data_IF_110500032019
#
_entry.id   IF_110500032019
#
_cell.length_a   1.000
_cell.length_b   1.000
_cell.length_c   1.000
_cell.angle_alpha   90.00
_cell.angle_beta   90.00
_cell.angle_gamma   90.00
#
_symmetry.space_group_name_H-M   'P 1'
#
loop_
_entity.id
_entity.type
_entity.pdbx_description
1 polymer ?
#
# COMPACT_ATOMS: atom_id res chain seq x y z
N UNK A 1 -1.29 1.56 15.38
CA UNK A 1 -0.69 2.41 16.00
C UNK A 1 -0.03 3.13 15.19
N UNK A 2 0.29 4.38 15.13
CA UNK A 2 0.48 5.51 14.35
C UNK A 2 1.99 5.88 15.41
N UNK A 3 3.28 6.20 14.27
CA UNK A 3 4.38 6.10 14.92
C UNK A 3 5.05 7.95 14.54
N UNK A 4 5.67 9.02 15.43
CA UNK A 4 6.10 10.13 14.70
C UNK A 4 7.07 9.91 15.36
N UNK A 5 8.31 10.40 14.74
CA UNK A 5 9.70 10.63 14.78
C UNK A 5 9.79 12.05 14.32
N UNK A 6 10.38 13.36 15.03
CA UNK A 6 10.52 14.62 14.80
C UNK A 6 11.68 15.01 14.83
N UNK A 7 12.64 15.07 14.00
CA UNK A 7 13.98 15.11 13.60
C UNK A 7 14.57 17.00 13.84
N UNK A 8 15.49 17.05 14.57
CA UNK A 8 15.15 18.45 14.71
C UNK A 8 17.12 18.47 15.02
N UNK A 9 17.50 19.83 14.92
CA UNK A 9 19.10 19.98 14.92
C UNK A 9 19.40 19.61 16.79
N UNK A 10 18.21 19.75 17.52
CA UNK A 10 18.66 19.20 19.21
C UNK A 10 18.58 17.72 19.19
N UNK A 11 18.11 17.18 18.48
CA UNK A 11 17.81 15.49 18.17
C UNK A 11 16.37 14.82 17.62
N UNK A 12 16.34 13.84 18.01
CA UNK A 12 15.00 13.41 17.97
C UNK A 12 13.92 13.36 18.39
N UNK A 13 12.52 13.71 18.51
CA UNK A 13 11.57 13.27 19.05
C UNK A 13 10.63 12.09 18.98
N UNK A 14 9.91 11.43 19.88
CA UNK A 14 9.11 10.19 19.81
C UNK A 14 7.81 10.61 20.16
N UNK A 15 6.73 10.46 19.39
CA UNK A 15 5.41 10.59 20.15
C UNK A 15 4.72 9.00 19.55
N UNK A 16 3.87 8.36 19.64
CA UNK A 16 3.06 7.24 18.85
C UNK A 16 1.56 7.50 20.28
N UNK A 17 0.73 7.11 19.02
CA UNK A 17 -0.40 7.15 19.53
C UNK A 17 -1.71 6.09 18.98
N UNK A 18 -2.66 4.93 18.94
CA UNK A 18 -3.52 4.42 18.51
C UNK A 18 -4.47 5.27 18.18
N UNK A 19 -4.41 4.53 16.65
CA UNK A 19 -5.90 5.20 15.97
C UNK A 19 -7.02 4.20 16.01
N UNK A 20 -7.44 3.88 16.79
CA UNK A 20 -7.94 2.51 16.71
C UNK A 20 -8.90 1.97 18.15
N UNK A 21 -8.32 2.79 19.14
CA UNK A 21 -8.78 2.91 20.47
C UNK A 21 -10.25 2.23 21.32
N UNK A 22 -11.10 2.83 20.17
CA UNK A 22 -12.68 2.79 20.81
C UNK A 22 -13.03 1.45 19.68
N UNK A 23 -12.13 0.66 18.84
CA UNK A 23 -12.39 -0.16 18.49
C UNK A 23 -11.74 -1.53 18.96
N UNK A 24 -10.41 -1.16 19.59
CA UNK A 24 -9.84 -2.50 20.85
C UNK A 24 -10.93 -2.45 22.30
N UNK A 25 -11.44 -1.17 22.42
CA UNK A 25 -11.99 -1.28 23.45
C UNK A 25 -13.61 -2.13 23.41
N UNK A 26 -14.46 -2.00 22.16
CA UNK A 26 -15.09 -2.37 21.71
C UNK A 26 -15.20 -4.04 21.90
N UNK A 27 -13.66 -4.65 21.02
CA UNK A 27 -13.41 -6.05 21.19
C UNK A 27 -13.47 -6.62 22.27
N UNK A 28 -12.45 -5.80 23.51
CA UNK A 28 -12.26 -6.30 24.41
C UNK A 28 -13.34 -6.68 25.60
N UNK A 29 -14.84 -5.28 25.35
CA UNK A 29 -15.71 -5.31 26.03
C UNK A 29 -16.73 -6.46 25.55
N UNK A 30 -17.07 -6.87 24.22
CA UNK A 30 -18.11 -7.79 23.74
C UNK A 30 -17.52 -9.03 22.85
N UNK A 31 -15.86 -9.42 23.21
CA UNK A 31 -15.04 -10.36 22.69
C UNK A 31 -15.34 -10.28 21.52
N UNK A 32 -16.05 -9.33 20.26
CA UNK A 32 -15.86 -9.98 19.08
C UNK A 32 -15.38 -8.59 18.37
N UNK A 33 -14.73 -9.25 17.28
CA UNK A 33 -14.88 -7.78 16.25
C UNK A 33 -15.57 -7.34 15.59
N UNK A 34 -15.93 -6.70 15.01
CA UNK A 34 -17.05 -6.02 14.49
C UNK A 34 -16.41 -5.55 12.96
N UNK A 35 -17.93 -5.86 11.87
CA UNK A 35 -17.55 -6.09 10.87
C UNK A 35 -16.45 -6.92 9.73
N UNK A 36 -15.82 -6.57 8.54
CA UNK A 36 -14.75 -7.63 7.95
C UNK A 36 -13.60 -7.04 8.37
N UNK A 37 -13.03 -8.14 8.50
CA UNK A 37 -11.67 -7.49 8.94
C UNK A 37 -9.99 -8.18 7.72
N UNK A 38 -9.37 -8.32 7.69
CA UNK A 38 -8.09 -8.73 6.80
C UNK A 38 -7.86 -9.96 6.85
N UNK A 39 -7.37 -10.29 7.74
CA UNK A 39 -7.34 -11.81 8.24
C UNK A 39 -7.75 -12.36 9.40
N UNK A 40 -8.14 -11.60 10.11
CA UNK A 40 -8.64 -12.13 11.60
C UNK A 40 -9.59 -13.21 11.61
N UNK A 41 -9.02 -14.34 12.26
CA UNK A 41 -10.33 -15.58 11.69
C UNK A 41 -11.36 -15.42 12.82
N UNK A 42 -12.69 -15.62 12.81
CA UNK A 42 -14.42 -15.83 13.32
C UNK A 42 -13.40 -17.01 14.06
N UNK A 43 -14.16 -16.71 15.76
CA UNK A 43 -14.35 -17.25 16.56
C UNK A 43 -14.85 -19.35 16.01
N UNK A 44 -13.84 -20.08 15.77
CA UNK A 44 -14.65 -21.02 15.44
C UNK A 44 -15.49 -21.80 16.46
N UNK A 45 -16.03 -21.36 17.72
CA UNK A 45 -17.21 -21.81 18.66
C UNK A 45 -18.24 -21.19 18.55
N UNK A 46 -18.11 -20.22 17.53
CA UNK A 46 -19.36 -19.67 17.00
C UNK A 46 -20.55 -20.41 16.56
N UNK A 47 -21.69 -20.59 17.13
CA UNK A 47 -22.75 -21.47 16.95
C UNK A 47 -23.14 -21.07 15.50
N UNK A 48 -23.84 -21.47 14.38
CA UNK A 48 -24.56 -21.81 13.27
C UNK A 48 -25.59 -20.45 13.27
N UNK A 49 -26.75 -20.34 13.94
CA UNK A 49 -27.31 -18.75 14.64
C UNK A 49 -26.72 -17.86 14.85
N UNK A 50 -25.36 -17.94 15.75
CA UNK A 50 -24.15 -16.32 16.03
C UNK A 50 -23.62 -16.10 14.10
N UNK A 51 -23.30 -17.07 13.64
CA UNK A 51 -22.94 -16.68 12.00
C UNK A 51 -23.68 -16.16 11.47
N UNK A 52 -24.78 -16.71 11.61
CA UNK A 52 -26.18 -15.82 10.77
C UNK A 52 -26.33 -14.69 11.40
N UNK A 53 -26.64 -14.63 12.32
CA UNK A 53 -26.40 -12.72 12.86
C UNK A 53 -25.17 -12.03 12.66
N UNK A 54 -24.47 -12.76 12.55
CA UNK A 54 -23.00 -11.95 12.40
C UNK A 54 -22.77 -11.47 10.63
N UNK A 55 -23.07 -12.22 10.19
CA UNK A 55 -23.45 -12.02 8.49
C UNK A 55 -24.34 -10.93 7.95
N UNK A 56 -25.69 -10.91 8.59
CA UNK A 56 -26.81 -9.98 9.03
C UNK A 56 -25.67 -8.43 9.41
N UNK A 57 -25.31 -8.14 10.20
CA UNK A 57 -24.67 -6.95 10.37
C UNK A 57 -23.31 -7.00 9.83
N UNK A 58 -23.03 -7.51 9.22
CA UNK A 58 -21.54 -7.37 7.92
C UNK A 58 -22.09 -7.10 6.98
N UNK A 59 -23.27 -7.56 6.44
CA UNK A 59 -24.20 -6.70 5.16
C UNK A 59 -24.55 -4.85 5.31
N UNK A 60 -25.14 -4.89 6.71
CA UNK A 60 -25.48 -3.58 7.02
C UNK A 60 -24.44 -2.42 6.88
N UNK A 61 -23.34 -3.00 7.52
CA UNK A 61 -22.46 -1.69 8.12
C UNK A 61 -21.52 -1.03 7.13
N UNK A 62 -22.36 -0.57 5.79
CA UNK A 62 -21.54 0.03 4.81
C UNK A 62 -22.74 1.00 4.64
N UNK A 63 -23.88 1.63 5.05
CA UNK A 63 -24.86 2.54 4.97
C UNK A 63 -24.44 3.95 5.61
N UNK A 64 -24.38 5.17 5.37
CA UNK A 64 -24.83 6.59 5.72
C UNK A 64 -25.64 6.01 7.17
N UNK A 65 -25.44 6.25 8.20
CA UNK A 65 -26.67 6.16 9.28
C UNK A 65 -26.91 4.76 9.93
N UNK A 66 -26.02 3.85 9.68
CA UNK A 66 -25.97 2.50 10.46
C UNK A 66 -25.71 3.02 11.78
N UNK A 67 -26.34 2.76 13.07
CA UNK A 67 -26.02 2.61 14.31
C UNK A 67 -24.96 1.99 15.01
N UNK A 68 -24.32 0.38 13.43
CA UNK A 68 -22.94 0.06 14.13
C UNK A 68 -22.03 0.60 13.25
N UNK A 69 -21.84 1.28 12.44
CA UNK A 69 -20.55 1.77 11.97
C UNK A 69 -20.31 2.57 13.22
N UNK A 70 -18.95 2.23 13.83
CA UNK A 70 -18.78 3.87 15.41
C UNK A 70 -18.44 4.94 14.69
N UNK A 71 -19.07 5.86 15.14
CA UNK A 71 -19.02 7.09 15.00
C UNK A 71 -17.93 7.99 15.43
N UNK A 72 -17.13 6.94 16.54
CA UNK A 72 -15.82 7.84 16.71
C UNK A 72 -14.77 7.92 15.85
N UNK A 73 -14.15 8.86 15.79
CA UNK A 73 -12.94 9.08 15.00
C UNK A 73 -11.80 7.20 14.94
N UNK A 74 -11.93 6.98 16.11
CA UNK A 74 -10.51 5.78 16.85
C UNK A 74 -11.92 4.33 16.98
N UNK A 75 -12.85 4.50 16.00
CA UNK A 75 -13.55 3.26 16.52
C UNK A 75 -13.52 1.97 15.03
N UNK A 76 -12.27 2.39 13.54
CA UNK A 76 -12.42 1.29 13.14
C UNK A 76 -10.65 1.59 12.45
N UNK A 77 -9.93 0.29 12.18
CA UNK A 77 -8.59 -0.20 12.12
C UNK A 77 -8.49 0.62 10.60
N UNK A 78 -7.89 1.87 10.19
CA UNK A 78 -7.64 2.24 8.90
C UNK A 78 -5.82 2.82 9.41
N UNK A 79 -4.81 1.54 9.17
CA UNK A 79 -3.60 1.37 9.62
C UNK A 79 -2.72 1.23 8.71
N UNK A 80 -2.91 1.31 7.37
CA UNK A 80 -1.86 0.90 6.23
C UNK A 80 -0.70 1.54 5.83
N UNK A 81 -1.80 2.93 4.92
CA UNK A 81 -0.90 3.51 4.43
C UNK A 81 -1.30 5.43 4.87
N UNK A 82 -0.42 6.52 4.90
CA UNK A 82 -0.63 7.57 5.28
C UNK A 82 -0.54 8.45 3.80
N UNK A 83 -0.82 9.65 3.96
CA UNK A 83 -0.91 9.93 3.01
C UNK A 83 -1.29 12.11 3.70
N UNK A 84 -0.20 12.63 3.36
CA UNK A 84 -0.24 13.89 3.80
C UNK A 84 -1.16 14.75 3.28
N UNK A 85 -1.90 15.78 3.13
CA UNK A 85 -3.03 16.68 2.67
C UNK A 85 -3.77 16.11 1.85
N UNK A 86 -4.43 14.95 1.88
CA UNK A 86 -5.27 13.99 0.70
C UNK A 86 -6.11 15.11 0.30
N UNK A 87 -6.17 15.38 -0.98
CA UNK A 87 -7.07 16.47 -1.94
C UNK A 87 -8.13 15.85 -1.60
N UNK A 88 -9.54 16.63 -1.83
CA UNK A 88 -10.71 16.84 -1.56
C UNK A 88 -11.57 15.85 0.04
N UNK A 89 -10.37 15.63 1.26
CA UNK A 89 -11.14 15.07 2.22
C UNK A 89 -12.46 16.25 2.27
N UNK A 90 -13.10 15.89 2.86
CA UNK A 90 -14.36 16.81 3.77
C UNK A 90 -14.02 17.78 4.61
N UNK A 91 -14.10 19.55 4.28
CA UNK A 91 -13.57 20.52 4.73
C UNK A 91 -14.64 20.61 6.09
N UNK A 92 -15.72 20.09 6.05
CA UNK A 92 -16.85 20.28 7.64
C UNK A 92 -16.15 19.30 8.26
N UNK A 93 -14.96 18.25 7.72
CA UNK A 93 -14.45 17.48 8.75
C UNK A 93 -13.25 17.76 9.31
N UNK A 94 -12.95 18.70 8.64
CA UNK A 94 -10.83 19.18 9.52
C UNK A 94 -11.23 19.87 10.43
N UNK A 95 -10.72 19.91 11.35
CA UNK A 95 -10.82 20.95 12.64
C UNK A 95 -10.23 22.46 11.85
N UNK A 96 -10.92 23.33 12.36
CA UNK A 96 -10.71 24.65 11.91
C UNK A 96 -9.19 25.45 12.11
N UNK A 97 -9.00 24.93 13.03
CA UNK A 97 -6.98 24.90 13.63
C UNK A 97 -6.09 24.21 12.44
N UNK A 98 -6.79 23.34 11.61
CA UNK A 98 -5.77 22.65 10.69
C UNK A 98 -6.30 22.85 9.00
N UNK A 99 -7.10 23.82 8.95
CA UNK A 99 -7.26 24.35 8.20
C UNK A 99 -6.87 25.64 6.80
N UNK A 100 -5.85 25.77 7.99
CA UNK A 100 -5.16 26.85 7.60
C UNK A 100 -3.74 26.45 6.69
N UNK A 101 -3.19 26.93 5.87
CA UNK A 101 -1.47 26.49 5.75
C UNK A 101 -0.59 26.44 7.00
N UNK A 102 0.28 25.08 7.07
CA UNK A 102 1.05 24.65 8.21
C UNK A 102 2.65 25.08 7.76
N UNK A 103 3.00 25.82 6.30
CA UNK A 103 3.82 26.19 5.95
C UNK A 103 4.76 24.75 5.74
N UNK A 104 5.74 24.47 6.54
CA UNK A 104 6.75 22.83 5.76
C UNK A 104 6.51 21.95 6.30
N UNK A 105 4.95 22.04 7.06
CA UNK A 105 4.21 20.50 7.60
C UNK A 105 2.95 20.19 7.05
N UNK A 106 2.69 19.03 6.77
CA UNK A 106 1.08 18.91 6.43
C UNK A 106 0.18 19.59 7.26
N UNK A 107 -1.05 19.88 7.06
CA UNK A 107 -2.53 20.06 7.71
C UNK A 107 -2.92 19.59 8.24
N UNK A 108 -2.81 17.97 7.62
CA UNK A 108 -3.08 16.69 8.54
C UNK A 108 -2.77 15.89 7.64
N UNK A 109 -2.84 14.56 8.00
CA UNK A 109 -2.56 13.04 7.73
C UNK A 109 -3.87 12.12 7.49
N UNK A 110 -4.18 11.82 6.34
CA UNK A 110 -5.39 10.75 6.14
C UNK A 110 -4.38 9.01 6.27
N UNK A 111 -4.91 8.44 7.00
CA UNK A 111 -4.77 7.24 7.10
C UNK A 111 -5.70 6.04 6.36
N UNK A 112 -5.27 5.50 5.53
CA UNK A 112 -5.88 4.75 4.68
C UNK A 112 -5.68 3.17 4.73
N UNK A 113 -6.61 1.96 4.18
CA UNK A 113 -6.41 1.12 4.01
C UNK A 113 -7.50 0.32 2.64
N UNK A 114 -7.13 -1.31 2.35
CA UNK A 114 -7.68 -1.75 1.01
C UNK A 114 -9.83 -1.78 1.20
N UNK A 115 -10.38 -0.93 2.27
CA UNK A 115 -11.53 -0.48 2.09
C UNK A 115 -11.83 0.32 2.28
N UNK A 116 -12.58 1.29 1.32
CA UNK A 116 -12.76 2.68 1.00
C UNK A 116 -12.87 3.51 2.19
N UNK A 117 -12.27 3.27 3.19
CA UNK A 117 -12.28 4.12 4.29
C UNK A 117 -10.73 5.30 4.78
N UNK A 118 -11.53 6.19 5.13
CA UNK A 118 -10.27 7.09 5.47
C UNK A 118 -10.26 7.36 6.73
N UNK A 119 -9.34 8.08 7.46
CA UNK A 119 -9.40 8.26 8.95
C UNK A 119 -8.51 9.90 9.02
N UNK A 120 -8.77 10.66 9.19
CA UNK A 120 -8.17 12.08 9.65
C UNK A 120 -7.02 11.76 10.69
N UNK A 121 -6.00 12.69 10.74
CA UNK A 121 -5.31 12.13 11.83
C UNK A 121 -4.37 13.43 11.92
N UNK A 122 -4.48 14.15 13.10
CA UNK A 122 -3.70 15.07 13.66
C UNK A 122 -2.29 15.19 13.32
N UNK A 123 -1.21 16.18 12.81
CA UNK A 123 0.05 15.22 11.97
C UNK A 123 0.99 15.46 12.69
N UNK A 124 0.42 16.47 14.11
CA UNK A 124 1.30 16.21 15.49
C UNK A 124 1.19 15.68 16.52
N UNK A 125 0.09 15.43 17.14
CA UNK A 125 -0.54 14.32 18.13
C UNK A 125 -0.84 12.98 18.06
N UNK A 126 -1.23 13.04 16.53
CA UNK A 126 -1.41 11.54 15.77
C UNK A 126 -2.94 11.33 16.14
N UNK A 127 -3.75 12.16 16.66
CA UNK A 127 -5.12 12.23 17.47
C UNK A 127 -5.90 11.39 16.48
N UNK A 128 -6.41 10.30 16.21
CA UNK A 128 -7.89 10.59 15.65
C UNK A 128 -8.87 11.10 15.31
N UNK A 129 -9.82 12.12 14.52
CA UNK A 129 -10.11 13.15 14.13
C UNK A 129 -11.56 13.35 13.29
N UNK A 130 -11.43 11.90 12.61
CA UNK A 130 -13.24 11.87 11.71
C UNK A 130 -12.58 10.75 10.84
N UNK A 131 -13.62 9.79 10.83
CA UNK A 131 -13.57 8.70 9.86
C UNK A 131 -14.52 9.51 8.42
N UNK A 132 -14.34 8.93 7.40
CA UNK A 132 -15.12 9.16 6.39
C UNK A 132 -14.73 7.70 4.89
N UNK A 133 -15.58 8.04 3.70
CA UNK A 133 -14.83 7.15 2.77
C UNK A 133 -15.07 8.10 1.25
N UNK A 134 -14.46 7.40 0.11
CA UNK A 134 -14.22 8.02 -1.14
C UNK A 134 -15.38 8.49 -1.62
N UNK A 135 -16.71 7.79 -1.02
CA UNK A 135 -18.05 7.96 -1.21
C UNK A 135 -18.73 9.99 -1.05
N UNK A 136 -17.95 9.47 0.09
CA UNK A 136 -17.93 11.44 0.56
C UNK A 136 -17.23 12.62 0.02
N UNK A 137 -16.30 11.78 -0.80
CA UNK A 137 -15.46 13.02 -1.54
C UNK A 137 -16.31 13.01 -3.29
N UNK A 138 -16.89 11.97 -3.63
CA UNK A 138 -17.61 12.20 -4.78
C UNK A 138 -18.71 10.96 -4.66
N UNK A 139 -19.94 11.14 -4.68
CA UNK A 139 -21.46 10.06 -4.74
C UNK A 139 -20.84 9.25 -6.02
N UNK A 140 -19.71 9.32 -6.87
CA UNK A 140 -19.60 8.22 -7.98
C UNK A 140 -18.70 7.30 -7.53
N UNK A 141 -17.91 7.60 -6.39
CA UNK A 141 -16.97 6.47 -5.71
C UNK A 141 -17.63 5.37 -4.88
N UNK A 142 -18.70 5.42 -5.37
CA UNK A 142 -19.24 4.06 -4.54
C UNK A 142 -19.19 2.64 -4.28
N UNK A 143 -18.07 2.16 -4.48
CA UNK A 143 -17.44 1.25 -4.38
C UNK A 143 -16.89 0.73 -2.95
N UNK A 144 -16.79 -0.18 -2.30
CA UNK A 144 -16.53 -0.52 -0.96
C UNK A 144 -14.92 -1.20 -0.89
N UNK A 145 -14.20 -0.90 -1.71
CA UNK A 145 -12.97 -1.56 -1.90
C UNK A 145 -12.17 -0.57 -2.25
N UNK A 146 -10.91 -0.28 -2.16
CA UNK A 146 -10.15 0.75 -2.77
C UNK A 146 -8.46 0.25 -2.50
N UNK A 147 -7.41 0.72 -3.27
CA UNK A 147 -6.21 0.66 -2.87
C UNK A 147 -5.59 1.39 -1.97
N UNK A 148 -4.96 0.54 -0.72
CA UNK A 148 -4.01 1.46 0.27
C UNK A 148 -3.38 2.17 -0.52
N UNK A 149 -2.66 1.86 -1.58
CA UNK A 149 -1.63 2.77 -1.75
C UNK A 149 -2.29 2.94 -3.55
N UNK A 150 -2.82 4.48 -3.17
CA UNK A 150 -2.72 5.80 -4.26
C UNK A 150 -2.00 6.46 -4.31
N UNK A 151 -1.54 6.69 -5.47
CA UNK A 151 -0.49 7.96 -6.31
C UNK A 151 -0.68 9.42 -6.20
N UNK A 152 -0.10 10.11 -5.60
CA UNK A 152 -0.12 11.40 -5.82
C UNK A 152 1.17 11.73 -6.55
N UNK A 153 0.93 12.73 -7.57
CA UNK A 153 1.28 13.60 -8.59
C UNK A 153 2.45 14.79 -7.52
N UNK A 154 3.81 14.73 -7.82
CA UNK A 154 4.21 15.37 -7.19
C UNK A 154 4.40 16.81 -7.77
N UNK A 155 4.40 17.05 -9.02
CA UNK A 155 4.18 17.98 -9.74
C UNK A 155 2.92 18.61 -9.68
N UNK A 156 2.06 18.12 -9.63
CA UNK A 156 0.72 18.75 -9.58
C UNK A 156 -0.06 18.89 -8.33
N UNK A 157 0.11 17.76 -7.58
CA UNK A 157 -0.63 17.77 -6.68
C UNK A 157 -1.66 16.46 -6.30
N UNK A 158 -2.13 15.87 -7.26
CA UNK A 158 -3.06 15.27 -7.76
C UNK A 158 -3.17 13.99 -7.49
N UNK A 159 -4.16 13.37 -6.88
CA UNK A 159 -4.04 11.94 -6.09
C UNK A 159 -5.03 11.27 -7.16
N UNK A 160 -4.35 10.25 -7.60
CA UNK A 160 -5.05 9.11 -8.26
C UNK A 160 -5.24 7.77 -7.43
N UNK A 161 -6.54 7.11 -7.61
CA UNK A 161 -6.69 6.02 -7.17
C UNK A 161 -7.27 5.09 -7.49
N UNK A 162 -8.18 3.75 -7.14
CA UNK A 162 -9.51 3.26 -7.64
C UNK A 162 -10.62 2.85 -6.51
N UNK A 163 -12.05 2.80 -6.53
CA UNK A 163 -12.95 1.80 -5.62
C UNK A 163 -13.52 0.98 -7.15
N UNK A 164 -13.75 -0.15 -5.69
CA UNK A 164 -14.14 -1.28 -6.46
C UNK A 164 -15.49 -2.08 -5.97
N UNK A 165 -16.01 -1.88 -6.89
CA UNK A 165 -17.63 -2.59 -6.37
C UNK A 165 -17.87 -3.89 -6.87
N UNK A 166 -17.88 -4.54 -6.10
CA UNK A 166 -18.39 -6.26 -5.85
C UNK A 166 -19.61 -6.35 -6.63
N UNK A 167 -19.62 -7.41 -7.29
CA UNK A 167 -21.11 -8.36 -7.88
C UNK A 167 -20.55 -9.08 -8.87
N UNK A 168 -21.32 -9.93 -9.62
CA UNK A 168 -21.81 -10.33 -10.55
C UNK A 168 -20.58 -10.15 -11.54
N UNK A 169 -20.73 -8.77 -12.05
CA UNK A 169 -20.00 -8.33 -13.01
C UNK A 169 -19.05 -6.72 -11.77
N UNK A 170 -17.97 -7.12 -11.32
CA UNK A 170 -17.04 -6.36 -10.61
C UNK A 170 -17.18 -5.01 -11.71
N UNK A 171 -16.69 -3.87 -10.87
CA UNK A 171 -16.40 -2.58 -11.61
C UNK A 171 -15.67 -1.79 -10.92
N UNK A 172 -13.97 -1.53 -11.54
CA UNK A 172 -13.34 -0.80 -10.97
C UNK A 172 -13.65 0.50 -11.42
N UNK A 173 -13.98 1.31 -10.60
CA UNK A 173 -13.55 2.74 -11.21
C UNK A 173 -12.23 3.37 -10.52
N UNK A 174 -11.32 3.87 -11.81
CA UNK A 174 -10.22 4.38 -11.59
C UNK A 174 -10.51 5.98 -11.57
N UNK A 175 -10.06 6.86 -10.38
CA UNK A 175 -10.37 8.17 -10.58
C UNK A 175 -8.85 8.81 -10.31
N UNK A 176 -9.14 10.45 -10.35
CA UNK A 176 -8.59 11.04 -9.74
C UNK A 176 -9.22 12.34 -8.89
N UNK A 177 -8.84 12.79 -7.86
CA UNK A 177 -8.80 14.08 -7.05
C UNK A 177 -7.69 15.12 -7.60
N UNK A 178 -8.44 16.55 -8.14
CA UNK A 178 -7.75 17.26 -8.09
C UNK A 178 -6.92 18.21 -6.95
N UNK A 179 -6.10 19.02 -6.64
CA UNK A 179 -5.82 19.52 -5.52
C UNK A 179 -6.83 20.52 -4.61
N UNK A 180 -8.02 20.90 -5.61
CA UNK A 180 -8.92 21.52 -5.58
C UNK A 180 -9.80 20.35 -4.89
N UNK A 181 -9.68 20.02 -4.56
CA UNK A 181 -10.70 18.77 -4.31
C UNK A 181 -11.68 18.03 -5.38
N UNK A 182 -11.30 18.16 -6.62
CA UNK A 182 -12.58 18.11 -8.25
C UNK A 182 -12.33 16.53 -7.91
N UNK A 183 -13.11 15.55 -8.16
CA UNK A 183 -12.71 13.96 -8.28
C UNK A 183 -13.17 14.20 -9.68
N UNK A 184 -13.06 13.47 -10.34
CA UNK A 184 -13.27 12.55 -11.92
C UNK A 184 -13.09 11.35 -12.04
N UNK A 185 -13.98 10.70 -12.75
CA UNK A 185 -13.79 9.56 -13.00
C UNK A 185 -12.78 8.69 -14.19
N UNK A 186 -12.10 8.60 -14.16
CA UNK A 186 -10.97 8.47 -15.84
C UNK A 186 -11.48 7.49 -16.23
N UNK A 187 -11.64 5.65 -15.80
CA UNK A 187 -11.58 4.97 -16.34
C UNK A 187 -13.00 4.14 -15.43
N UNK A 188 -14.14 3.24 -16.08
CA UNK A 188 -14.69 2.25 -15.78
C UNK A 188 -14.10 1.09 -15.99
N UNK A 189 -13.49 0.04 -15.45
CA UNK A 189 -12.95 -1.65 -16.01
C UNK A 189 -14.09 -2.12 -15.68
N UNK A 190 -14.96 -2.76 -16.52
CA UNK A 190 -16.07 -3.72 -16.38
C UNK A 190 -15.52 -5.24 -16.83
N UNK A 191 -16.22 -6.31 -15.88
CA UNK A 191 -15.34 -7.86 -16.56
C UNK A 191 -13.83 -8.39 -16.53
N UNK A 192 -13.59 -7.57 -15.72
CA UNK A 192 -12.22 -7.88 -14.77
C UNK A 192 -12.64 -8.32 -13.60
N UNK A 193 -11.68 -9.63 -13.36
CA UNK A 193 -11.92 -10.66 -12.35
C UNK A 193 -12.38 -9.89 -10.69
N UNK A 194 -13.16 -10.15 -9.86
CA UNK A 194 -12.92 -9.47 -8.62
C UNK A 194 -11.55 -10.17 -7.92
N UNK A 195 -11.15 -9.59 -7.95
CA UNK A 195 -9.48 -9.37 -7.37
C UNK A 195 -9.11 -8.36 -6.19
N UNK A 196 -8.25 -9.15 -5.27
CA UNK A 196 -7.47 -7.91 -3.87
C UNK A 196 -6.40 -7.29 -4.83
N UNK A 197 -6.81 -6.06 -4.60
CA UNK A 197 -5.95 -4.95 -5.72
C UNK A 197 -5.52 -3.93 -4.28
N UNK A 198 -3.90 -4.07 -3.87
CA UNK A 198 -3.81 -3.44 -2.93
C UNK A 198 -3.13 -1.86 -3.38
N UNK A 199 -2.39 -1.94 -4.55
CA UNK A 199 -1.64 -0.66 -4.97
C UNK A 199 -1.80 -0.73 -6.54
N UNK A 200 -1.61 0.47 -7.26
CA UNK A 200 -1.60 1.05 -8.38
C UNK A 200 -0.26 2.10 -9.11
N UNK A 201 0.07 2.04 -9.74
CA UNK A 201 0.91 2.44 -10.03
C UNK A 201 0.33 3.81 -11.62
N UNK A 202 1.34 4.51 -11.39
CA UNK A 202 0.83 5.82 -12.24
C UNK A 202 2.34 6.34 -13.56
N UNK A 203 2.44 6.92 -14.12
CA UNK A 203 3.84 7.20 -14.84
C UNK A 203 3.01 8.84 -15.24
N UNK A 204 4.44 9.59 -16.14
CA UNK A 204 3.74 11.21 -16.48
C UNK A 204 2.76 11.32 -17.19
N UNK A 205 2.16 10.42 -17.91
CA UNK A 205 0.81 10.06 -19.02
C UNK A 205 -0.18 9.27 -18.40
N UNK A 206 -0.21 8.05 -18.03
CA UNK A 206 -0.88 6.72 -17.42
C UNK A 206 -0.91 6.59 -16.07
N UNK A 207 -2.13 6.23 -15.19
CA UNK A 207 -2.08 5.11 -14.24
C UNK A 207 -2.52 4.11 -14.79
N UNK A 208 -2.31 3.11 -14.37
CA UNK A 208 -1.54 1.47 -14.23
C UNK A 208 -2.88 0.96 -13.12
N UNK A 209 -3.60 0.08 -13.74
CA UNK A 209 -4.60 -0.81 -12.49
C UNK A 209 -4.03 -2.37 -13.27
N UNK A 210 -3.20 -2.94 -12.06
CA UNK A 210 -2.96 -4.35 -12.61
C UNK A 210 -4.19 -5.36 -11.75
N UNK A 211 -4.80 -6.38 -12.17
CA UNK A 211 -6.08 -7.09 -11.75
C UNK A 211 -5.04 -8.35 -11.75
N UNK A 212 -4.10 -8.45 -10.52
CA UNK A 212 -3.29 -9.73 -10.45
C UNK A 212 -3.78 -10.81 -9.76
N UNK A 213 -3.48 -12.11 -10.00
CA UNK A 213 -3.74 -13.39 -9.09
C UNK A 213 -4.09 -13.18 -7.87
N UNK A 214 -5.44 -12.76 -7.66
CA UNK A 214 -5.57 -12.68 -6.34
C UNK A 214 -7.46 -12.87 -6.04
N UNK A 215 -8.40 -13.51 -6.90
CA UNK A 215 -9.47 -13.72 -6.96
C UNK A 215 -10.10 -13.86 -5.61
N UNK A 216 -11.15 -12.86 -5.17
CA UNK A 216 -11.83 -12.98 -4.25
C UNK A 216 -13.05 -14.53 -4.91
N UNK A 217 -13.52 -15.24 -3.79
CA UNK A 217 -13.83 -16.83 -4.02
C UNK A 217 -15.34 -16.12 -3.62
N UNK A 218 -16.71 -17.49 -4.63
CA UNK A 218 -17.91 -17.12 -4.26
C UNK A 218 -18.45 -15.77 -4.47
N UNK A 219 -17.61 -14.99 -5.41
CA UNK A 219 -18.27 -13.32 -6.19
C UNK A 219 -18.11 -12.59 -4.91
N UNK A 220 -17.39 -12.66 -3.66
CA UNK A 220 -17.32 -11.84 -2.73
C UNK A 220 -17.79 -12.39 -1.51
N UNK A 221 -19.18 -13.27 -1.77
CA UNK A 221 -19.72 -13.92 -0.38
C UNK A 221 -19.00 -14.35 0.24
N UNK A 222 -17.61 -15.03 -0.16
CA UNK A 222 -16.92 -15.98 1.17
C UNK A 222 -16.46 -14.72 2.01
N UNK A 223 -16.20 -13.56 1.59
CA UNK A 223 -15.58 -12.31 2.94
C UNK A 223 -16.57 -11.97 3.78
N UNK A 224 -18.01 -12.19 3.55
CA UNK A 224 -19.22 -12.59 4.58
C UNK A 224 -19.30 -13.36 5.61
N UNK A 225 -18.72 -15.08 4.52
CA UNK A 225 -18.99 -16.39 5.18
C UNK A 225 -17.38 -16.34 6.20
N UNK A 226 -16.54 -16.08 5.68
CA UNK A 226 -15.07 -15.73 6.86
C UNK A 226 -15.20 -15.14 7.84
N UNK A 227 -15.89 -13.46 7.13
CA UNK A 227 -15.63 -12.90 7.89
C UNK A 227 -14.18 -11.76 7.61
N UNK A 228 -13.18 -12.11 7.24
CA UNK A 228 -12.40 -11.61 6.51
C UNK A 228 -12.42 -11.64 5.36
N UNK A 229 -11.12 -10.73 4.27
CA UNK A 229 -10.46 -10.81 3.17
C UNK A 229 -9.64 -12.23 2.90
N UNK A 230 -8.50 -12.84 3.56
CA UNK A 230 -7.51 -13.28 3.45
C UNK A 230 -7.88 -14.36 3.30
N UNK A 231 -8.95 -15.63 4.15
CA UNK A 231 -9.44 -16.54 3.96
C UNK A 231 -10.33 -16.11 2.97
N UNK A 232 -10.83 -15.07 1.90
CA UNK A 232 -11.64 -15.81 0.72
C UNK A 232 -11.06 -15.11 -0.63
N UNK A 233 -9.70 -15.08 -0.34
CA UNK A 233 -8.38 -15.14 -1.61
C UNK A 233 -7.87 -16.49 -2.15
N UNK A 234 -8.65 -16.75 -3.14
CA UNK A 234 -7.93 -17.99 -4.18
C UNK A 234 -6.57 -17.98 -4.11
N UNK A 235 -5.53 -18.67 -3.10
CA UNK A 235 -4.36 -19.16 -3.12
C UNK A 235 -3.38 -19.22 -4.38
N UNK A 236 -4.20 -20.06 -5.30
CA UNK A 236 -3.85 -20.14 -6.97
C UNK A 236 -4.57 -19.64 -7.91
N UNK A 237 -3.59 -19.21 -8.84
CA UNK A 237 -4.22 -18.40 -9.95
C UNK A 237 -4.81 -19.49 -10.96
N UNK A 238 -6.29 -18.39 -11.07
CA UNK A 238 -7.50 -18.78 -12.15
C UNK A 238 -7.33 -18.38 -13.68
N UNK A 239 -6.89 -17.05 -13.57
CA UNK A 239 -6.83 -16.37 -14.61
C UNK A 239 -4.95 -15.99 -14.80
N UNK A 240 -5.62 -15.03 -16.13
CA UNK A 240 -3.88 -14.55 -16.32
C UNK A 240 -3.62 -12.84 -15.67
N UNK A 241 -2.93 -12.18 -15.09
CA UNK A 241 -3.01 -10.81 -14.71
C UNK A 241 -2.60 -10.24 -15.63
N UNK A 242 -3.70 -8.97 -15.56
CA UNK A 242 -4.01 -7.95 -16.80
C UNK A 242 -3.59 -6.77 -16.07
N UNK A 243 -3.21 -5.96 -16.54
CA UNK A 243 -2.91 -4.29 -16.97
C UNK A 243 -3.45 -3.65 -17.77
N UNK A 244 -4.29 -2.95 -16.91
CA UNK A 244 -5.39 -1.87 -17.73
C UNK A 244 -4.52 -0.95 -17.70
N UNK A 245 -4.23 0.17 -18.66
CA UNK A 245 -3.03 1.37 -19.00
C UNK A 245 -4.69 2.40 -19.26
N UNK A 246 -4.74 3.43 -18.12
CA UNK A 246 -5.93 4.94 -18.57
C UNK A 246 -5.19 5.80 -18.97
N UNK A 247 -5.43 6.59 -19.70
CA UNK A 247 -5.15 8.21 -19.75
C UNK A 247 -5.69 8.84 -18.41
N UNK A 248 -4.00 9.31 -17.73
CA UNK A 248 -4.43 10.55 -16.12
C UNK A 248 -4.76 11.55 -16.85
N UNK A 249 -4.83 12.54 -18.11
CA UNK A 249 -5.36 13.28 -18.10
C UNK A 249 -6.45 13.86 -19.12
N UNK A 250 -6.73 13.05 -19.84
CA UNK A 250 -7.93 12.56 -20.60
C UNK A 250 -9.22 11.73 -20.23
N UNK A 251 -8.37 10.52 -19.55
CA UNK A 251 -9.00 9.82 -19.04
C UNK A 251 -9.41 8.51 -20.22
N UNK A 252 -9.75 7.49 -19.91
CA UNK A 252 -10.42 6.26 -20.74
C UNK A 252 -9.32 5.37 -21.21
N UNK A 253 -9.81 4.17 -20.62
CA UNK A 253 -8.98 2.74 -21.05
C UNK A 253 -8.26 2.78 -22.41
N UNK A 254 -6.97 3.03 -22.46
CA UNK A 254 -6.24 3.15 -23.69
C UNK A 254 -5.64 1.57 -24.27
N UNK A 255 -5.29 0.55 -23.36
CA UNK A 255 -4.93 -0.47 -23.43
C UNK A 255 -5.02 -1.40 -22.51
N UNK A 256 -4.79 -2.94 -22.29
CA UNK A 256 -4.85 -4.36 -21.97
C UNK A 256 -3.78 -5.16 -22.05
N UNK A 257 -3.23 -5.32 -20.90
CA UNK A 257 -1.89 -6.60 -21.12
C UNK A 257 -1.91 -7.25 -20.39
N UNK A 258 -2.20 -8.70 -20.96
CA UNK A 258 -1.76 -9.81 -20.26
C UNK A 258 -0.44 -10.15 -19.86
N UNK A 259 -0.40 -11.54 -18.62
CA UNK A 259 1.11 -11.90 -18.85
C UNK A 259 0.27 -13.51 -18.29
N UNK A 260 1.70 -13.84 -17.70
CA UNK A 260 1.05 -15.46 -17.06
C UNK A 260 1.32 -14.78 -15.71
N UNK A 261 0.03 -15.53 -14.51
CA UNK A 261 -0.50 -15.34 -13.40
C UNK A 261 0.96 -15.12 -12.43
N UNK A 262 0.54 -14.04 -11.26
CA UNK A 262 1.49 -13.49 -10.53
C UNK A 262 0.67 -12.82 -9.52
N UNK A 263 1.41 -12.35 -8.06
CA UNK A 263 0.43 -11.79 -7.59
C UNK A 263 1.62 -10.43 -7.01
N UNK A 264 1.01 -9.86 -6.53
CA UNK A 264 2.27 -8.16 -5.99
C UNK A 264 1.12 -7.38 -4.67
N UNK A 265 2.01 -6.96 -4.18
CA UNK A 265 1.39 -5.61 -3.13
C UNK A 265 1.62 -4.74 -3.66
N UNK A 266 2.72 -4.26 -3.86
CA UNK A 266 3.20 -2.91 -4.21
C UNK A 266 3.93 -2.92 -5.35
N UNK A 267 4.30 -1.34 -6.36
CA UNK A 267 4.88 -1.28 -7.29
C UNK A 267 6.53 -0.51 -6.68
N UNK A 268 7.73 -0.35 -7.59
CA UNK A 268 8.56 0.02 -6.94
C UNK A 268 8.89 1.28 -7.71
N UNK A 269 8.35 1.59 -9.03
CA UNK A 269 8.05 2.46 -9.53
C UNK A 269 7.39 2.49 -11.12
N UNK A 270 6.79 3.41 -11.41
CA UNK A 270 6.49 3.15 -12.65
C UNK A 270 7.02 4.44 -13.56
N UNK A 271 7.25 4.18 -15.06
CA UNK A 271 7.38 5.54 -16.01
C UNK A 271 7.67 5.48 -17.65
N UNK A 272 7.03 6.24 -18.41
CA UNK A 272 7.08 6.05 -19.51
C UNK A 272 8.61 6.59 -20.15
N UNK A 273 8.93 5.39 -21.04
CA UNK A 273 10.24 4.77 -21.79
C UNK A 273 10.45 6.19 -22.36
N UNK A 274 11.51 6.93 -22.48
CA UNK A 274 11.76 8.23 -23.13
C UNK A 274 12.02 8.11 -24.21
N UNK A 275 12.65 6.79 -24.76
CA UNK A 275 13.22 6.46 -26.14
C UNK A 275 11.90 6.00 -26.93
N UNK A 276 11.15 4.81 -26.55
CA UNK A 276 9.99 4.61 -27.18
C UNK A 276 8.67 4.93 -26.46
N UNK A 277 8.74 5.27 -25.40
CA UNK A 277 7.29 5.95 -24.72
C UNK A 277 6.63 4.36 -24.59
N UNK A 278 7.18 3.42 -24.37
CA UNK A 278 6.61 2.11 -23.78
C UNK A 278 6.03 2.54 -22.31
N UNK A 279 5.59 1.53 -21.36
CA UNK A 279 5.11 1.62 -19.78
C UNK A 279 6.16 1.28 -18.98
N UNK A 280 7.14 1.51 -18.08
CA UNK A 280 8.13 0.45 -17.70
C UNK A 280 7.72 0.30 -16.51
N UNK A 281 7.40 -0.97 -15.67
CA UNK A 281 6.79 -1.18 -14.28
C UNK A 281 7.71 -1.84 -13.98
N UNK A 282 8.10 -1.42 -12.31
CA UNK A 282 8.92 -2.33 -11.52
C UNK A 282 7.87 -2.99 -10.23
N UNK A 283 8.52 -4.23 -9.88
CA UNK A 283 7.71 -4.16 -8.37
C UNK A 283 8.03 -6.13 -8.34
N UNK A 284 8.24 -6.31 -6.93
CA UNK A 284 8.24 -7.43 -6.17
C UNK A 284 7.09 -8.30 -6.85
N UNK A 285 7.09 -9.36 -7.46
CA UNK A 285 6.58 -10.16 -7.67
C UNK A 285 6.47 -11.65 -6.87
N UNK A 286 5.16 -12.18 -7.18
CA UNK A 286 4.64 -13.31 -5.89
C UNK A 286 4.32 -14.44 -7.18
N UNK A 287 4.69 -15.74 -7.07
CA UNK A 287 4.25 -16.87 -8.16
C UNK A 287 2.83 -16.82 -7.80
N UNK A 288 2.14 -16.76 -7.00
CA UNK A 288 0.77 -16.40 -6.52
C UNK A 288 -0.04 -15.90 -5.84
N UNK A 289 -0.67 -15.60 -5.05
CA UNK A 289 -0.96 -15.07 -3.33
C UNK A 289 -1.13 -15.82 -2.08
N UNK A 290 -0.45 -16.72 -2.35
CA UNK A 290 -0.27 -17.67 -1.07
C UNK A 290 0.74 -17.16 -0.05
N UNK A 291 1.45 -16.33 -0.24
CA UNK A 291 2.10 -14.99 0.33
C UNK A 291 0.89 -14.56 1.59
N UNK A 292 -0.28 -14.21 1.08
CA UNK A 292 -0.97 -13.65 2.66
C UNK A 292 -0.83 -14.84 3.50
N UNK A 293 -1.19 -16.30 3.35
CA UNK A 293 -1.15 -16.95 4.63
C UNK A 293 -0.12 -17.19 5.36
N UNK A 294 1.56 -16.65 4.73
CA UNK A 294 2.63 -16.86 5.44
C UNK A 294 2.83 -15.26 5.98
N UNK A 295 1.74 -14.62 5.60
CA UNK A 295 1.87 -13.06 6.94
C UNK A 295 0.90 -13.39 7.96
N UNK A 296 0.02 -14.11 8.37
CA UNK A 296 -0.44 -14.52 9.17
C UNK A 296 0.37 -15.01 10.76
N UNK A 297 0.21 -14.12 12.02
CA UNK A 297 1.31 -14.01 13.23
C UNK A 297 1.66 -15.43 13.03
N UNK A 298 0.92 -16.17 13.56
CA UNK A 298 1.12 -17.18 13.81
C UNK A 298 2.69 -18.60 12.98
N UNK A 299 2.02 -18.24 11.46
CA UNK A 299 3.04 -18.35 10.46
C UNK A 299 4.46 -17.36 10.68
N UNK A 300 3.99 -16.57 10.90
CA UNK A 300 5.08 -15.01 10.92
C UNK A 300 6.24 -15.73 12.19
N UNK A 301 5.30 -16.46 13.32
CA UNK A 301 6.37 -16.81 13.98
C UNK A 301 7.43 -18.12 13.97
N UNK A 302 6.91 -18.74 13.16
CA UNK A 302 7.23 -20.32 13.24
C UNK A 302 8.62 -19.96 11.71
N UNK A 303 8.69 -19.20 11.15
CA UNK A 303 9.98 -18.60 10.76
C UNK A 303 9.12 -18.32 8.86
N UNK A 304 10.22 -17.33 8.57
CA UNK A 304 9.65 -16.89 7.45
C UNK A 304 10.76 -17.12 6.15
N UNK A 305 10.70 -18.30 5.28
CA UNK A 305 11.89 -17.90 4.20
C UNK A 305 11.98 -17.05 2.98
N UNK A 306 13.52 -16.68 2.92
CA UNK A 306 13.72 -15.69 2.06
C UNK A 306 12.49 -15.73 0.67
N UNK A 307 13.15 -16.97 -0.21
CA UNK A 307 12.41 -16.75 -1.16
C UNK A 307 11.01 -16.66 -1.35
N UNK A 308 10.01 -16.72 0.01
CA UNK A 308 8.80 -16.14 0.34
C UNK A 308 8.74 -14.47 0.21
N UNK A 309 9.95 -13.54 0.34
CA UNK A 309 9.19 -12.68 -0.32
C UNK A 309 9.54 -12.49 -2.31
N UNK A 310 8.67 -11.16 -2.34
CA UNK A 310 8.61 -11.06 -3.82
C UNK A 310 9.95 -10.65 -4.86
N UNK A 311 10.19 -11.38 -5.92
CA UNK A 311 11.08 -11.43 -6.82
C UNK A 311 11.24 -9.83 -7.18
N UNK A 312 12.53 -8.99 -7.61
CA UNK A 312 12.03 -8.20 -8.33
C UNK A 312 12.22 -8.34 -10.02
N UNK A 313 10.96 -7.61 -10.36
CA UNK A 313 10.91 -8.06 -11.72
C UNK A 313 10.55 -6.36 -12.55
N UNK A 314 10.88 -5.93 -13.35
CA UNK A 314 10.20 -5.12 -14.81
C UNK A 314 10.05 -6.11 -15.95
N UNK A 315 8.65 -5.31 -15.71
CA UNK A 315 7.63 -5.30 -17.27
C UNK A 315 7.40 -4.16 -17.92
N UNK A 316 7.37 -4.21 -19.42
CA UNK A 316 7.07 -3.50 -19.93
C UNK A 316 6.13 -3.50 -21.43
N UNK A 317 5.02 -2.48 -21.18
CA UNK A 317 3.98 -2.51 -21.41
C UNK A 317 4.15 -1.57 -22.90
N UNK A 318 4.37 -2.16 -24.20
CA UNK A 318 5.18 -1.66 -25.90
C UNK A 318 3.20 -0.74 -25.92
N UNK A 319 3.76 0.47 -26.42
CA UNK A 319 2.90 1.82 -27.33
C UNK A 319 1.64 1.49 -26.72
N UNK A 320 1.08 1.80 -25.76
CA UNK A 320 0.05 2.01 -24.87
C UNK A 320 -0.55 3.10 -25.34
N UNK A 321 -0.44 4.15 -25.99
CA UNK A 321 -1.38 5.24 -26.79
C UNK A 321 -1.86 4.46 -28.25
N UNK A 322 -1.16 3.78 -28.74
CA UNK A 322 -1.74 3.29 -30.54
C UNK A 322 -2.98 2.35 -30.04
N UNK A 323 -3.94 2.71 -30.73
CA UNK A 323 -5.19 1.70 -31.07
C UNK A 323 -4.34 0.25 -31.21
N UNK A 324 -5.02 -0.45 -30.66
CA UNK A 324 -4.76 -2.31 -31.38
C UNK A 324 -4.69 -2.11 -32.77
N UNK A 325 -3.81 -2.93 -33.36
CA UNK A 325 -3.94 -2.69 -34.86
C UNK A 325 -5.40 -4.30 -34.85
N UNK A 326 -6.20 -3.52 -35.70
CA UNK A 326 -7.30 -4.52 -35.84
C UNK A 326 -8.83 -3.96 -34.77
N UNK A 327 -10.10 -4.67 -35.16
CA UNK A 327 -11.35 -4.10 -34.15
C UNK A 327 -11.63 -4.59 -33.41
N UNK A 328 -12.42 -4.79 -32.76
CA UNK A 328 -12.95 -4.50 -30.62
C UNK A 328 -12.34 -5.57 -29.88
N UNK A 329 -11.86 -6.63 -30.80
CA UNK A 329 -11.50 -8.12 -29.96
C UNK A 329 -9.98 -7.80 -29.82
N UNK A 330 -9.36 -6.70 -30.40
CA UNK A 330 -7.64 -6.90 -30.04
C UNK A 330 -7.47 -6.07 -29.21
N UNK A 331 -8.00 -5.36 -28.31
CA UNK A 331 -7.57 -4.55 -27.02
C UNK A 331 -6.70 -4.91 -26.24
N UNK A 332 -6.32 -6.99 -25.85
CA UNK A 332 -5.45 -7.65 -25.25
C UNK A 332 -4.36 -7.55 -26.06
N UNK A 333 -3.27 -7.15 -25.36
CA UNK A 333 -1.69 -7.14 -25.65
C UNK A 333 -0.90 -8.24 -24.81
N UNK A 334 0.54 -8.63 -24.97
CA UNK A 334 1.25 -9.14 -23.66
C UNK A 334 2.11 -8.34 -23.29
N UNK A 335 1.99 -8.38 -21.88
CA UNK A 335 3.40 -7.37 -21.20
C UNK A 335 5.01 -8.32 -21.47
N UNK A 336 5.71 -7.59 -21.46
CA UNK A 336 6.90 -8.27 -21.43
C UNK A 336 7.64 -8.22 -20.56
N UNK A 337 8.03 -8.94 -20.09
CA UNK A 337 9.02 -9.22 -18.76
C UNK A 337 10.01 -8.77 -19.57
N UNK A 338 10.90 -7.76 -19.57
CA UNK A 338 12.20 -6.81 -19.77
C UNK A 338 13.38 -8.08 -18.74
N UNK A 339 12.90 -8.44 -17.45
CA UNK A 339 14.13 -8.93 -16.36
C UNK A 339 13.42 -9.57 -14.93
N UNK A 340 13.81 -10.39 -14.72
CA UNK A 340 13.33 -11.17 -13.50
C UNK A 340 14.87 -11.35 -12.20
N UNK A 341 14.60 -10.86 -11.18
CA UNK A 341 15.92 -11.12 -10.26
C UNK A 341 15.59 -12.51 -10.01
N UNK A 342 17.43 -13.26 -9.70
CA UNK A 342 16.80 -14.63 -9.43
C UNK A 342 16.79 -14.86 -7.96
N UNK A 343 17.61 -13.51 -6.99
CA UNK A 343 18.37 -13.74 -5.85
C UNK A 343 18.04 -12.56 -5.30
N UNK A 344 17.24 -11.17 -5.96
CA UNK A 344 16.75 -9.92 -5.12
C UNK A 344 15.52 -10.17 -5.05
N UNK A 345 15.10 -10.79 -3.34
CA UNK A 345 14.13 -10.84 -2.91
C UNK A 345 13.69 -9.49 -1.99
N UNK A 346 12.72 -8.70 -2.04
CA UNK A 346 12.47 -7.61 -1.52
C UNK A 346 10.54 -7.08 -1.10
N UNK A 347 10.71 -6.32 -0.38
CA UNK A 347 9.42 -5.54 -0.17
C UNK A 347 9.76 -4.18 0.23
N UNK A 348 8.00 -3.77 0.58
CA UNK A 348 8.33 -2.66 0.93
C UNK A 348 9.00 -0.98 0.55
N UNK A 349 9.13 -1.36 -1.26
CA UNK A 349 10.18 -0.69 -1.92
C UNK A 349 9.67 0.67 -1.58
N UNK A 350 10.57 1.78 -1.58
CA UNK A 350 10.68 2.95 -2.26
C UNK A 350 11.58 3.45 -2.85
N UNK A 351 11.62 4.73 -3.31
CA UNK A 351 12.22 5.62 -4.82
C UNK A 351 12.83 7.06 -4.12
N UNK A 352 13.17 7.61 -4.54
CA UNK A 352 13.38 9.01 -4.02
C UNK A 352 12.40 9.88 -4.51
N UNK A 353 11.75 10.35 -3.42
CA UNK A 353 10.38 11.28 -3.71
C UNK A 353 10.28 11.82 -5.33
N UNK A 354 11.00 12.83 -5.46
CA UNK A 354 11.21 13.80 -7.01
C UNK A 354 10.97 12.75 -8.33
N UNK A 355 11.76 11.73 -8.24
CA UNK A 355 11.60 10.35 -9.11
C UNK A 355 10.88 9.53 -9.57
N UNK A 356 10.14 9.44 -8.22
CA UNK A 356 8.12 8.47 -8.33
C UNK A 356 7.14 9.27 -9.50
N UNK A 357 7.43 8.31 -9.80
CA UNK A 357 6.66 7.92 -11.61
C UNK A 357 6.95 8.41 -12.72
N UNK A 358 8.69 8.88 -12.60
CA UNK A 358 9.88 9.38 -13.58
C UNK A 358 10.58 7.88 -13.72
N UNK A 359 11.99 7.85 -14.97
CA UNK A 359 12.45 7.19 -15.02
C UNK A 359 13.91 7.44 -13.78
N UNK A 360 13.86 6.08 -13.53
CA UNK A 360 14.70 6.10 -11.88
C UNK A 360 15.90 4.87 -11.77
N UNK A 361 16.51 5.18 -11.62
CA UNK A 361 17.84 4.53 -11.34
C UNK A 361 17.77 3.51 -9.90
N UNK A 362 17.45 3.73 -8.40
CA UNK A 362 17.59 3.51 -7.40
C UNK A 362 16.08 2.90 -6.86
N UNK A 363 15.94 2.00 -6.01
CA UNK A 363 14.89 1.53 -5.22
C UNK A 363 15.52 0.87 -3.57
N UNK A 364 15.28 1.70 -2.64
CA UNK A 364 15.52 1.07 -1.28
C UNK A 364 14.08 -0.04 -1.35
N UNK A 365 14.56 -1.52 -0.23
CA UNK A 365 13.27 -2.00 -0.07
C UNK A 365 14.10 -2.77 1.39
N UNK A 366 12.78 -2.90 1.92
CA UNK A 366 13.15 -4.62 3.21
C UNK A 366 13.14 -5.80 2.20
N UNK A 367 14.67 -6.35 3.12
CA UNK A 367 14.74 -7.84 2.43
C UNK A 367 15.34 -8.68 3.36
N UNK A 368 15.22 -9.94 2.98
CA UNK A 368 15.93 -10.87 3.61
C UNK A 368 16.77 -11.55 2.62
N UNK A 369 17.84 -11.95 3.53
CA UNK A 369 18.88 -12.64 3.03
C UNK A 369 19.44 -13.81 3.76
N UNK A 370 19.19 -14.14 4.98
CA UNK A 370 19.69 -15.19 5.56
C UNK A 370 18.10 -16.25 5.79
N UNK A 371 18.30 -17.15 5.55
CA UNK A 371 17.52 -18.33 5.91
C UNK A 371 16.84 -19.01 7.41
N UNK A 372 18.21 -19.34 8.02
CA UNK A 372 18.34 -19.28 9.32
C UNK A 372 17.58 -19.04 10.49
N UNK A 373 17.04 -17.53 9.98
CA UNK A 373 16.19 -16.56 11.10
C UNK A 373 14.81 -16.83 10.90
N UNK A 374 14.23 -17.08 11.65
CA UNK A 374 12.48 -16.75 11.83
C UNK A 374 12.04 -15.67 11.62
N UNK A 375 12.78 -14.38 11.46
CA UNK A 375 12.82 -13.08 11.51
C UNK A 375 11.85 -12.80 9.54
N UNK A 376 10.95 -12.15 9.30
CA UNK A 376 10.38 -11.46 8.19
C UNK A 376 11.01 -10.83 7.52
N UNK A 377 12.30 -10.20 7.56
CA UNK A 377 12.80 -9.37 6.93
C UNK A 377 14.37 -8.91 8.16
N UNK A 378 15.52 -8.93 7.59
CA UNK A 378 16.68 -8.81 8.08
C UNK A 378 17.80 -7.84 7.37
N UNK A 379 16.74 -6.98 6.59
CA UNK A 379 18.10 -6.67 6.10
C UNK A 379 17.70 -5.52 4.98
N UNK A 380 17.91 -4.09 4.63
CA UNK A 380 17.30 -3.38 3.78
C UNK A 380 18.40 -3.41 2.38
N UNK A 381 17.74 -3.70 1.51
CA UNK A 381 18.47 -3.42 0.20
C UNK A 381 18.20 -2.42 -0.80
N UNK A 382 19.51 -1.81 -1.36
CA UNK A 382 19.45 -0.64 -2.35
C UNK A 382 19.41 -1.63 -4.12
N UNK A 383 18.79 -1.24 -4.77
CA UNK A 383 18.63 -1.97 -5.73
C UNK A 383 19.41 -1.03 -7.42
N UNK A 384 20.21 -1.10 -7.83
CA UNK A 384 20.46 -0.47 -9.06
C UNK A 384 19.83 -1.21 -10.45
N UNK A 385 18.79 -0.53 -11.34
CA UNK A 385 17.94 -1.12 -12.19
C UNK A 385 18.65 0.03 -13.38
N UNK A 386 18.86 0.31 -13.46
CA UNK A 386 19.76 0.15 -14.93
C UNK A 386 20.54 -0.38 -15.35
N UNK A 387 20.39 -1.29 -15.49
CA UNK A 387 21.38 -2.26 -16.19
C UNK A 387 20.16 -4.01 -15.91
N UNK A 388 20.16 -4.58 -16.69
CA UNK A 388 19.63 -6.11 -16.53
C UNK A 388 20.76 -7.15 -16.49
N UNK A 389 21.43 -7.90 -15.70
CA UNK A 389 20.15 -7.96 -14.27
C UNK A 389 20.53 -7.48 -13.42
N UNK A 390 19.60 -6.32 -12.90
CA UNK A 390 20.10 -5.74 -11.80
C UNK A 390 20.98 -5.52 -10.90
N UNK A 391 21.93 -4.71 -9.78
CA UNK A 391 22.82 -4.69 -8.75
C UNK A 391 22.12 -4.65 -7.53
N UNK A 392 22.37 -4.88 -6.13
CA UNK A 392 22.03 -4.79 -5.45
C UNK A 392 22.92 -4.71 -4.20
N UNK A 393 22.97 -3.98 -3.14
CA UNK A 393 23.43 -3.42 -2.23
C UNK A 393 22.70 -3.33 -0.90
N UNK A 394 23.45 -4.33 0.47
CA UNK A 394 22.85 -4.46 1.45
C UNK A 394 23.26 -4.21 2.80
N UNK A 395 22.14 -3.24 3.46
CA UNK A 395 22.52 -2.94 4.87
C UNK A 395 22.48 -4.41 5.86
N UNK A 396 23.01 -4.68 6.49
CA UNK A 396 22.13 -5.88 7.39
C UNK A 396 21.82 -6.03 9.06
N UNK A 397 21.06 -6.18 9.29
CA UNK A 397 20.73 -6.40 10.97
C UNK A 397 21.63 -7.23 11.60
N UNK A 398 21.84 -7.00 12.82
CA UNK A 398 22.72 -7.54 13.82
C UNK A 398 21.62 -8.83 14.55
N UNK A 399 21.97 -9.69 14.73
CA UNK A 399 21.16 -11.20 15.05
C UNK A 399 19.66 -10.44 16.35
N UNK A 400 18.37 -10.49 15.52
CA UNK A 400 17.41 -10.73 16.19
C UNK A 400 16.90 -9.29 15.85
N UNK A 401 17.80 -8.59 15.26
CA UNK A 401 16.94 -6.82 14.59
C UNK A 401 16.46 -7.36 12.83
N UNK A 402 15.08 -7.01 13.07
CA UNK A 402 14.10 -6.56 11.86
C UNK A 402 13.88 -5.58 11.60
N UNK A 403 14.45 -4.61 10.54
CA UNK A 403 14.30 -3.37 9.63
C UNK A 403 12.62 -3.56 9.62
N UNK A 404 12.06 -1.79 9.77
CA UNK A 404 10.72 -1.74 8.48
C UNK A 404 11.20 -1.28 7.21
N UNK A 405 10.10 -0.51 6.78
CA UNK A 405 9.82 0.06 5.56
C UNK A 405 11.29 1.18 5.63
N UNK A 406 12.30 1.00 4.92
CA UNK A 406 12.79 2.05 4.30
C UNK A 406 12.45 3.36 3.89
N UNK A 407 13.02 4.40 4.20
CA UNK A 407 12.14 5.83 3.29
C UNK A 407 13.73 6.95 3.34
N UNK A 408 13.77 7.04 2.01
CA UNK A 408 14.14 7.80 1.28
C UNK A 408 14.11 9.19 1.61
N UNK A 409 15.10 9.41 1.85
CA UNK A 409 15.16 11.38 2.40
C UNK A 409 16.07 12.01 1.64
N UNK A 410 15.91 12.90 0.46
CA UNK A 410 17.05 13.63 -0.69
C UNK A 410 17.62 14.76 0.63
N UNK A 411 18.88 14.84 -0.04
CA UNK A 411 19.74 15.84 0.88
C UNK A 411 19.33 17.43 0.30
N UNK A 412 18.62 18.12 0.86
CA UNK A 412 18.24 19.39 0.19
C UNK A 412 20.21 20.37 -0.64
N UNK A 413 19.04 20.56 -2.19
CA UNK A 413 19.80 20.48 -3.05
C UNK A 413 20.88 19.55 -4.18
N UNK A 414 20.41 18.42 -3.81
CA UNK A 414 21.50 16.84 -4.22
C UNK A 414 21.05 17.05 -5.62
N UNK A 415 22.09 16.59 -6.43
CA UNK A 415 22.11 16.50 -7.47
C UNK A 415 21.49 14.86 -8.26
N UNK A 416 22.62 13.83 -7.19
CA UNK A 416 22.59 12.73 -7.60
C UNK A 416 20.96 11.43 -7.39
N UNK A 417 20.61 10.76 -8.00
CA UNK A 417 19.76 10.48 -7.08
C UNK A 417 19.43 9.42 -6.16
N UNK A 418 20.63 9.45 -5.56
CA UNK A 418 21.43 8.32 -4.32
C UNK A 418 21.93 9.42 -3.08
N UNK A 419 21.91 10.88 -3.37
CA UNK A 419 22.24 11.76 -2.29
C UNK A 419 21.49 12.33 -1.71
N UNK A 420 21.09 11.70 -0.44
CA UNK A 420 20.57 11.46 0.60
C UNK A 420 20.83 10.71 1.74
N UNK A 421 19.69 9.89 2.61
CA UNK A 421 19.87 9.12 4.24
C UNK A 421 18.34 8.05 3.53
N UNK A 422 18.20 7.26 4.19
CA UNK A 422 17.35 6.20 4.26
C UNK A 422 17.15 5.74 5.36
N UNK A 423 15.62 6.33 6.17
CA UNK A 423 15.53 6.15 7.13
C UNK A 423 14.65 4.77 7.90
N UNK A 424 14.77 4.02 8.14
CA UNK A 424 13.86 3.06 8.80
C UNK A 424 13.85 2.70 10.13
N UNK A 425 12.80 2.27 10.68
CA UNK A 425 12.85 1.54 12.31
C UNK A 425 13.13 0.17 12.19
N UNK A 426 13.92 -0.03 13.20
CA UNK A 426 14.47 -1.72 13.07
C UNK A 426 13.95 -2.05 14.80
N UNK A 427 13.49 -3.24 14.98
CA UNK A 427 12.74 -3.52 15.87
C UNK A 427 14.13 -4.77 16.51
N UNK A 428 14.68 -4.24 17.57
CA UNK A 428 15.64 -5.27 17.77
C UNK A 428 14.68 -6.05 19.35
N UNK A 429 14.61 -7.21 18.70
CA UNK A 429 13.78 -8.39 19.53
C UNK A 429 14.61 -8.48 20.58
N UNK A 430 16.31 -9.23 20.63
CA UNK A 430 17.22 -9.68 21.80
C UNK A 430 17.01 -8.44 23.26
N UNK A 431 16.72 -7.08 22.53
CA UNK A 431 16.95 -6.01 23.85
C UNK A 431 15.75 -5.15 23.87
N UNK A 432 15.06 -5.91 23.41
CA UNK A 432 12.95 -5.29 23.44
C UNK A 432 12.47 -3.73 23.09
N UNK A 433 13.29 -3.49 22.28
CA UNK A 433 13.41 -2.05 22.04
C UNK A 433 13.51 -1.67 20.37
N UNK A 434 13.05 -0.39 19.98
CA UNK A 434 13.20 -0.19 18.57
C UNK A 434 14.25 0.85 18.62
N UNK A 435 15.14 1.53 17.44
CA UNK A 435 15.28 2.49 16.94
C UNK A 435 15.24 2.78 15.53
N UNK A 436 15.30 4.31 15.29
CA UNK A 436 15.11 4.50 13.81
C UNK A 436 16.93 4.77 13.51
N UNK A 437 17.06 4.24 12.49
CA UNK A 437 18.43 3.84 11.40
C UNK A 437 18.28 4.85 10.77
N UNK A 438 19.94 5.64 10.62
CA UNK A 438 20.20 6.22 9.54
C UNK A 438 20.88 5.73 8.43
N UNK A 439 20.58 5.41 7.12
CA UNK A 439 21.45 4.64 6.27
C UNK A 439 22.28 6.76 5.41
N UNK A 440 23.14 6.19 4.92
CA UNK A 440 24.02 6.74 3.72
C UNK A 440 23.35 6.13 2.64
N UNK A 441 22.63 7.01 1.56
CA UNK A 441 21.86 6.41 0.32
C UNK A 441 22.82 5.96 -0.55
N UNK A 442 23.93 6.13 -0.88
CA UNK A 442 24.84 5.95 -1.50
C UNK A 442 25.45 4.43 -1.26
N UNK A 443 26.03 4.66 -0.02
CA UNK A 443 26.99 3.15 1.02
C UNK A 443 25.92 2.35 1.12
N UNK A 444 24.71 2.48 1.91
CA UNK A 444 24.26 1.97 2.84
C UNK A 444 25.11 1.76 4.17
N UNK A 445 25.60 2.60 4.67
CA UNK A 445 26.42 2.29 5.82
C UNK A 445 25.24 3.54 7.02
N UNK A 446 25.59 2.83 8.29
CA UNK A 446 24.56 3.42 9.26
C UNK A 446 25.58 4.50 9.57
N UNK A 447 25.19 6.15 9.74
CA UNK A 447 25.63 7.20 9.88
C UNK A 447 24.84 7.37 11.09
N UNK A 448 23.96 7.19 11.63
CA UNK A 448 23.18 7.64 12.89
C UNK A 448 22.22 6.43 12.99
N UNK A 449 21.77 6.67 14.38
CA UNK A 449 20.73 5.74 14.86
C UNK A 449 20.27 6.70 16.54
N UNK A 450 18.82 6.76 16.05
CA UNK A 450 18.06 6.87 17.77
C UNK A 450 17.38 5.74 18.39
N UNK A 451 17.94 5.60 19.66
CA UNK A 451 17.72 4.41 20.28
C UNK A 451 16.40 4.99 21.06
N UNK A 452 15.09 4.25 20.96
CA UNK A 452 14.15 4.32 21.97
C UNK A 452 14.43 3.90 23.60
N UNK A 453 13.84 4.43 24.44
CA UNK A 453 14.31 3.92 25.86
C UNK A 453 13.73 2.04 25.92
N UNK A 454 14.42 1.87 27.12
CA UNK A 454 14.68 0.07 26.96
C UNK A 454 13.13 -0.35 27.32
N UNK A 455 12.35 -1.21 26.57
CA UNK A 455 10.98 -1.59 27.30
C UNK A 455 10.23 -1.02 25.93
N UNK A 456 11.13 -0.03 25.43
CA UNK A 456 9.69 0.94 24.55
C UNK A 456 10.00 0.02 23.04
N UNK A 457 9.42 -0.24 21.93
CA UNK A 457 8.99 -1.25 20.55
C UNK A 457 8.27 -0.61 20.03
N UNK A 458 8.58 -0.35 18.46
CA UNK A 458 7.20 -0.25 17.52
C UNK A 458 7.87 -1.71 16.70
N UNK A 459 6.50 -2.08 16.98
CA UNK A 459 5.89 -3.81 16.34
C UNK A 459 6.26 -3.22 14.96
N UNK A 460 6.91 -4.54 13.73
CA UNK A 460 6.77 -4.41 12.65
C UNK A 460 5.20 -3.91 11.83
N UNK A 461 5.61 -2.63 11.21
CA UNK A 461 4.45 -1.58 10.64
C UNK A 461 4.54 -1.96 9.23
N UNK A 462 3.48 -1.71 8.43
CA UNK A 462 3.60 -1.07 7.17
C UNK A 462 4.05 -0.02 6.82
N UNK A 463 3.46 0.84 6.52
CA UNK A 463 4.55 2.38 5.66
C UNK A 463 4.22 3.23 6.13
N UNK A 464 5.15 4.18 6.09
CA UNK A 464 5.34 5.65 6.60
C UNK A 464 5.72 6.57 5.85
N UNK A 465 5.52 7.97 6.01
CA UNK A 465 5.87 8.76 5.09
C UNK A 465 6.80 9.88 5.69
N UNK A 466 7.82 10.59 5.10
CA UNK A 466 8.81 11.60 5.91
C UNK A 466 7.89 12.95 5.13
N UNK A 467 7.69 14.36 5.83
CA UNK A 467 6.90 15.19 5.64
C UNK A 467 7.58 16.43 5.64
#
# INVERSE_FOLDING_TARGET
MNHRFAITPQGVTYTARKSAQAAEDEIAATGKLVGLSFGQQADPCQSLFSRYFTMFRRLGGWEEGDPRVHRRPDGLNVQVTLSPDLPGFPEGLIPERLRKDAGERPRYLVAKTDAALLQLLDPVTLDPLAITTYRALSPALDGPLAAAHGCTDPLTGAYHNFVLSPGPQPVYKVFRTSPAGEVTVLAEIRGAPLAYVHSLAMTARYVVLCVWASELTSGGLSMLYHGNFAQSIRPTASHPSTFYVIDRHAGGLLAQYTTAPFFAFHYMNAYDDPASGDVVLDLPVYPDAGIIRLLYVDELRRGFPKESLGCARRYRLPDPAQPAAGGKKQREREAIVDWTSADIYLELPTVRPDVAHQPYRYCYAMSKTRDSSPRFADSIVKIDVSRAPPRALYWHGSDGQTPGEPIFVSRPGGTEEDDGVVLTVVLDGLRRRSFLLVLDGRTMQEIARAEAPEGKWVGAGFHGAFV
#
